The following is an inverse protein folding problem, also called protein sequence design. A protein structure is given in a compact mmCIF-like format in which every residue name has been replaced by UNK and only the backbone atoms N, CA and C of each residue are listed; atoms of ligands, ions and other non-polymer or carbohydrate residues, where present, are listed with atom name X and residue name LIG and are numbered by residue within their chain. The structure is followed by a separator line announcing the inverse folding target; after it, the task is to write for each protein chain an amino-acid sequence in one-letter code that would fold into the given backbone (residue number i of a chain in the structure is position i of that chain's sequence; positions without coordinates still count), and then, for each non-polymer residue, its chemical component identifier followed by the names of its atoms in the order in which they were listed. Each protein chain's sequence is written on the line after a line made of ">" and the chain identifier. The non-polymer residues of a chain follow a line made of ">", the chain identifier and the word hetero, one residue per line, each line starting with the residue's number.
data_IF_746117556019
#
_entry.id   IF_746117556019
#
_cell.length_a   1.000
_cell.length_b   1.000
_cell.length_c   1.000
_cell.angle_alpha   90.00
_cell.angle_beta   90.00
_cell.angle_gamma   90.00
#
_symmetry.space_group_name_H-M   'P 1'
#
loop_
_entity.id
_entity.type
_entity.pdbx_description
1 polymer ?
#
# COMPACT_ATOMS: atom_id res chain seq x y z
N UNK A 1 42.33 -10.05 -11.93
CA UNK A 1 41.40 -11.32 -12.04
C UNK A 1 40.38 -10.87 -11.07
N UNK A 2 41.16 -10.34 -9.95
CA UNK A 2 39.46 -10.49 -9.24
C UNK A 2 38.17 -9.17 -9.13
N UNK A 3 38.61 -7.95 -9.78
CA UNK A 3 38.28 -7.37 -10.67
C UNK A 3 37.20 -7.23 -11.28
N UNK A 4 37.24 -8.02 -12.41
CA UNK A 4 36.82 -8.19 -13.51
C UNK A 4 35.49 -9.10 -13.22
N UNK A 5 35.86 -9.97 -12.33
CA UNK A 5 34.83 -11.08 -11.78
C UNK A 5 33.64 -10.88 -10.95
N UNK A 6 33.85 -9.82 -10.16
CA UNK A 6 33.46 -8.34 -9.00
C UNK A 6 31.97 -8.03 -10.28
N UNK A 7 32.65 -7.42 -10.98
CA UNK A 7 32.07 -6.72 -12.17
C UNK A 7 30.95 -7.56 -12.93
N UNK A 8 31.83 -8.51 -13.26
CA UNK A 8 30.53 -9.50 -14.18
C UNK A 8 29.68 -10.05 -12.93
N UNK A 9 29.77 -10.49 -11.88
CA UNK A 9 28.70 -10.70 -10.69
C UNK A 9 27.75 -10.34 -10.81
N UNK A 10 28.23 -8.30 -10.60
CA UNK A 10 27.35 -7.12 -10.10
C UNK A 10 25.92 -6.90 -11.86
N UNK A 11 26.99 -7.23 -12.42
CA UNK A 11 26.06 -7.35 -13.91
C UNK A 11 25.47 -8.12 -14.18
N UNK A 12 25.37 -9.24 -13.72
CA UNK A 12 24.33 -10.20 -13.35
C UNK A 12 23.33 -10.29 -12.36
N UNK A 13 23.79 -9.62 -11.46
CA UNK A 13 22.97 -9.22 -10.18
C UNK A 13 21.48 -8.30 -10.99
N UNK A 14 21.83 -7.09 -11.88
CA UNK A 14 21.25 -6.07 -12.47
C UNK A 14 20.81 -6.93 -13.74
N UNK A 15 21.28 -8.07 -14.59
CA UNK A 15 20.54 -8.56 -15.98
C UNK A 15 19.41 -9.39 -15.28
N UNK A 16 19.16 -10.31 -14.10
CA UNK A 16 18.50 -11.12 -13.63
C UNK A 16 16.89 -10.34 -13.04
N UNK A 17 17.21 -9.00 -12.85
CA UNK A 17 16.37 -8.15 -12.27
C UNK A 17 14.85 -7.70 -12.92
N UNK A 18 15.40 -7.88 -14.47
CA UNK A 18 14.15 -7.54 -15.49
C UNK A 18 13.82 -8.97 -15.91
N UNK A 19 14.29 -10.08 -15.93
CA UNK A 19 13.20 -11.21 -16.50
C UNK A 19 12.62 -11.80 -15.30
N UNK A 20 13.00 -11.38 -14.01
CA UNK A 20 12.35 -11.78 -12.64
C UNK A 20 10.25 -10.93 -12.61
N UNK A 21 10.28 -9.54 -13.45
CA UNK A 21 9.21 -8.67 -13.47
C UNK A 21 8.09 -9.97 -14.11
N UNK A 22 8.48 -10.67 -15.07
CA UNK A 22 7.14 -11.27 -15.57
C UNK A 22 6.67 -12.82 -14.71
N UNK A 23 7.71 -13.54 -14.00
CA UNK A 23 7.06 -14.54 -13.04
C UNK A 23 7.13 -13.98 -11.75
N UNK A 24 6.11 -13.65 -11.20
CA UNK A 24 5.72 -13.00 -10.02
C UNK A 24 5.32 -14.77 -9.51
N UNK A 25 6.11 -15.13 -8.64
CA UNK A 25 6.12 -16.33 -7.59
C UNK A 25 4.45 -16.76 -6.80
N UNK A 26 3.82 -15.29 -6.80
CA UNK A 26 3.04 -15.28 -5.92
C UNK A 26 1.49 -15.47 -7.45
N UNK A 27 1.69 -15.15 -8.09
CA UNK A 27 0.92 -15.22 -9.41
C UNK A 27 1.19 -17.00 -9.96
N UNK A 28 2.26 -17.46 -10.21
CA UNK A 28 2.48 -18.66 -10.54
C UNK A 28 1.60 -19.63 -9.49
N UNK A 29 2.30 -19.29 -8.22
CA UNK A 29 1.35 -20.20 -7.22
C UNK A 29 -0.38 -19.71 -7.01
N UNK A 30 -0.48 -18.76 -7.49
CA UNK A 30 -2.24 -19.11 -7.70
C UNK A 30 -2.68 -19.81 -9.23
N UNK A 31 -2.04 -19.48 -9.79
CA UNK A 31 -2.33 -19.78 -11.20
C UNK A 31 -2.31 -21.97 -11.34
N UNK A 32 -1.31 -22.36 -10.29
CA UNK A 32 -1.17 -23.58 -10.12
C UNK A 32 -2.23 -24.38 -8.71
N UNK A 33 -2.59 -23.30 -8.00
CA UNK A 33 -3.82 -23.79 -6.86
C UNK A 33 -5.21 -23.64 -7.83
N UNK A 34 -5.12 -22.57 -8.74
CA UNK A 34 -6.58 -22.22 -9.61
C UNK A 34 -6.57 -23.74 -10.43
N UNK A 35 -5.90 -23.87 -11.33
CA UNK A 35 -5.55 -25.28 -12.20
C UNK A 35 -5.95 -26.49 -11.85
N UNK A 36 -5.21 -27.58 -10.24
CA UNK A 36 -5.72 -28.12 -9.45
C UNK A 36 -7.36 -28.07 -9.16
N UNK A 37 -7.73 -27.11 -8.71
CA UNK A 37 -9.25 -27.18 -8.77
C UNK A 37 -10.52 -27.36 -9.90
N UNK A 38 -9.83 -26.48 -10.98
CA UNK A 38 -10.41 -26.64 -12.28
C UNK A 38 -10.72 -27.75 -12.50
N UNK A 39 -9.24 -28.76 -12.52
CA UNK A 39 -9.44 -30.25 -13.07
C UNK A 39 -10.39 -30.94 -12.62
N UNK A 40 -10.43 -30.81 -11.25
CA UNK A 40 -11.16 -31.73 -9.78
C UNK A 40 -12.58 -31.37 -10.61
N UNK A 41 -13.24 -30.01 -10.49
CA UNK A 41 -14.10 -29.62 -10.62
C UNK A 41 -14.95 -30.28 -12.11
N UNK A 42 -13.99 -30.38 -13.13
CA UNK A 42 -14.12 -31.06 -14.53
C UNK A 42 -14.18 -32.29 -14.62
N UNK A 43 -13.20 -32.90 -13.88
CA UNK A 43 -13.75 -34.71 -13.50
C UNK A 43 -15.21 -35.02 -13.27
N UNK A 44 -15.60 -33.89 -12.22
CA UNK A 44 -16.70 -34.06 -11.57
C UNK A 44 -18.16 -33.93 -12.05
N UNK A 45 -18.05 -32.89 -12.95
CA UNK A 45 -18.80 -32.73 -14.21
C UNK A 45 -19.09 -33.66 -15.09
N UNK A 46 -18.08 -34.36 -15.69
CA UNK A 46 -17.77 -35.08 -16.73
C UNK A 46 -18.34 -36.69 -15.79
N UNK A 47 -18.34 -36.91 -14.66
CA UNK A 47 -19.39 -37.94 -14.21
C UNK A 47 -20.78 -37.78 -13.85
N UNK A 48 -20.95 -36.56 -13.47
CA UNK A 48 -22.23 -36.50 -13.63
C UNK A 48 -23.37 -36.73 -15.02
N UNK A 49 -22.44 -35.77 -15.82
CA UNK A 49 -23.20 -35.65 -17.55
C UNK A 49 -23.00 -37.61 -18.05
N UNK A 50 -22.45 -38.11 -17.44
CA UNK A 50 -22.66 -39.67 -17.80
C UNK A 50 -23.51 -40.25 -17.01
N UNK A 51 -24.08 -39.93 -15.89
CA UNK A 51 -25.39 -40.28 -14.81
C UNK A 51 -26.25 -39.60 -15.77
N UNK A 52 -26.60 -38.15 -16.49
CA UNK A 52 -27.40 -38.06 -17.20
C UNK A 52 -28.28 -38.93 -18.41
N UNK A 53 -26.96 -39.25 -18.65
CA UNK A 53 -26.90 -40.00 -20.04
C UNK A 53 -28.24 -41.58 -20.18
N UNK A 54 -28.81 -41.91 -18.63
CA UNK A 54 -29.05 -42.73 -18.77
C UNK A 54 -30.92 -43.40 -18.88
N UNK A 55 -31.14 -42.37 -18.74
CA UNK A 55 -33.06 -42.53 -18.92
C UNK A 55 -33.88 -41.68 -18.60
N UNK A 56 -34.85 -41.30 -18.82
CA UNK A 56 -36.10 -40.32 -18.84
C UNK A 56 -36.67 -40.44 -17.51
N UNK A 57 -36.15 -40.67 -16.42
CA UNK A 57 -36.69 -40.56 -15.32
C UNK A 57 -35.43 -40.73 -13.55
N UNK A 58 -35.15 -39.28 -13.12
CA UNK A 58 -34.15 -38.81 -12.48
C UNK A 58 -34.98 -40.15 -11.19
N UNK A 59 -33.37 -40.92 -11.29
CA UNK A 59 -33.30 -41.72 -9.92
C UNK A 59 -33.30 -40.59 -8.65
N UNK A 60 -33.42 -41.09 -6.99
CA UNK A 60 -32.75 -40.18 -6.30
C UNK A 60 -31.60 -39.49 -5.84
N UNK A 61 -30.79 -40.48 -6.56
CA UNK A 61 -29.36 -40.83 -6.92
C UNK A 61 -28.71 -39.85 -7.49
N UNK A 62 -29.33 -39.29 -9.14
CA UNK A 62 -28.88 -38.36 -10.07
C UNK A 62 -29.26 -37.44 -9.44
N UNK A 63 -30.28 -37.11 -8.57
CA UNK A 63 -30.52 -35.67 -8.40
C UNK A 63 -29.98 -35.40 -6.76
N UNK A 64 -29.57 -35.95 -6.50
CA UNK A 64 -28.54 -36.20 -4.98
C UNK A 64 -27.48 -35.66 -5.98
N UNK A 65 -26.94 -36.02 -6.66
CA UNK A 65 -25.57 -36.20 -7.44
C UNK A 65 -25.23 -34.59 -8.10
N UNK A 66 -26.38 -34.26 -9.10
CA UNK A 66 -26.51 -33.15 -9.16
C UNK A 66 -26.36 -31.83 -8.19
N UNK A 67 -27.17 -32.59 -7.39
CA UNK A 67 -27.25 -30.89 -6.05
C UNK A 67 -25.53 -31.20 -6.12
N UNK A 68 -24.85 -31.91 -5.34
CA UNK A 68 -23.66 -32.50 -5.21
C UNK A 68 -22.88 -31.29 -6.23
N UNK A 69 -22.58 -32.09 -7.09
CA UNK A 69 -21.93 -31.08 -8.50
C UNK A 69 -22.52 -29.63 -8.20
N UNK A 70 -23.67 -29.34 -7.82
CA UNK A 70 -23.84 -27.99 -8.17
C UNK A 70 -22.80 -26.81 -6.62
N UNK A 71 -22.80 -27.76 -5.84
CA UNK A 71 -22.62 -27.46 -4.05
C UNK A 71 -21.11 -27.21 -4.39
N UNK A 72 -20.20 -27.85 -4.90
CA UNK A 72 -18.81 -28.23 -5.64
C UNK A 72 -18.50 -26.84 -6.34
N UNK A 73 -19.30 -26.60 -7.27
CA UNK A 73 -19.37 -25.68 -8.36
C UNK A 73 -19.60 -24.52 -7.85
N UNK A 74 -20.57 -24.34 -6.70
CA UNK A 74 -20.50 -22.73 -6.19
C UNK A 74 -19.43 -22.74 -5.06
N UNK A 75 -18.63 -23.81 -4.16
CA UNK A 75 -17.46 -24.03 -3.60
C UNK A 75 -16.24 -23.52 -4.52
N UNK A 76 -16.08 -24.03 -5.65
CA UNK A 76 -15.09 -23.24 -6.71
C UNK A 76 -15.46 -22.10 -7.49
N UNK A 77 -16.43 -21.57 -7.64
CA UNK A 77 -17.12 -19.81 -7.71
C UNK A 77 -16.76 -19.22 -6.56
N UNK A 78 -16.62 -19.51 -5.20
CA UNK A 78 -16.62 -18.93 -3.96
C UNK A 78 -14.65 -18.70 -4.10
N UNK A 79 -14.16 -20.03 -4.07
CA UNK A 79 -12.35 -19.71 -4.23
C UNK A 79 -11.85 -18.96 -5.31
N UNK A 80 -12.54 -18.97 -6.65
CA UNK A 80 -12.35 -18.22 -7.48
C UNK A 80 -12.12 -16.42 -7.48
N UNK A 81 -13.15 -16.60 -6.70
CA UNK A 81 -13.89 -15.15 -6.47
C UNK A 81 -12.54 -14.52 -4.81
N UNK A 82 -12.09 -15.15 -4.10
CA UNK A 82 -11.27 -15.04 -3.55
C UNK A 82 -9.97 -14.98 -3.84
N UNK A 83 -9.41 -15.97 -4.82
CA UNK A 83 -8.33 -15.22 -6.20
C UNK A 83 -8.39 -14.49 -6.16
N UNK A 84 -9.56 -13.88 -7.00
CA UNK A 84 -9.39 -12.53 -7.85
C UNK A 84 -9.14 -11.72 -6.96
N UNK A 85 -9.68 -11.37 -5.80
CA UNK A 85 -9.74 -10.61 -4.88
C UNK A 85 -8.48 -10.63 -4.00
N UNK A 86 -7.70 -11.20 -3.95
CA UNK A 86 -5.77 -11.71 -3.64
C UNK A 86 -5.31 -11.08 -4.42
N UNK A 87 -5.20 -11.45 -6.23
CA UNK A 87 -4.39 -11.04 -6.98
C UNK A 87 -4.72 -9.40 -7.37
N UNK A 88 -5.75 -8.53 -6.89
CA UNK A 88 -6.31 -7.20 -7.15
C UNK A 88 -5.61 -6.45 -5.70
N UNK A 89 -6.15 -6.98 -4.35
CA UNK A 89 -4.80 -6.42 -3.11
C UNK A 89 -3.43 -6.71 -3.93
N UNK A 90 -3.42 -7.61 -3.90
CA UNK A 90 -1.38 -7.31 -4.06
C UNK A 90 -1.11 -6.74 -5.31
N UNK A 91 -1.74 -6.51 -6.00
CA UNK A 91 -1.23 -5.33 -7.08
C UNK A 91 -2.14 -4.19 -6.71
N UNK A 92 -3.01 -3.86 -5.93
CA UNK A 92 -3.12 -2.42 -4.78
C UNK A 92 -1.84 -2.59 -4.13
N UNK A 93 -1.30 -3.40 -3.70
CA UNK A 93 0.24 -3.13 -2.43
C UNK A 93 0.98 -2.40 -3.47
N UNK A 94 1.82 -3.02 -4.51
CA UNK A 94 2.61 -2.83 -5.55
C UNK A 94 2.95 -1.57 -5.92
N UNK A 95 1.33 -1.08 -6.21
CA UNK A 95 1.01 0.43 -6.56
C UNK A 95 1.78 1.85 -5.34
N UNK A 96 0.54 1.07 -4.16
CA UNK A 96 0.74 2.42 -3.29
C UNK A 96 2.43 2.05 -2.57
N UNK A 97 3.54 0.76 -2.51
CA UNK A 97 4.62 1.20 -2.08
C UNK A 97 5.37 1.69 -3.27
N UNK A 98 4.91 1.44 -4.87
CA UNK A 98 5.70 2.23 -5.90
C UNK A 98 5.58 3.88 -5.76
N UNK A 99 4.61 4.21 -5.22
CA UNK A 99 3.71 5.48 -5.02
C UNK A 99 4.70 6.06 -3.70
N UNK A 100 5.18 5.25 -2.70
CA UNK A 100 5.82 5.89 -1.42
C UNK A 100 7.18 5.67 -1.56
N UNK A 101 7.77 5.19 -2.41
CA UNK A 101 9.05 4.74 -3.38
C UNK A 101 9.44 6.20 -3.57
N UNK A 102 8.57 6.66 -4.65
CA UNK A 102 8.80 7.87 -5.40
C UNK A 102 8.43 8.83 -4.19
N UNK A 103 7.60 9.12 -3.88
CA UNK A 103 7.37 10.29 -2.86
C UNK A 103 8.01 10.53 -1.62
N UNK A 104 9.18 9.86 -1.39
CA UNK A 104 10.06 9.59 -0.12
C UNK A 104 11.61 10.21 -1.27
N UNK A 105 11.35 9.60 -2.71
CA UNK A 105 12.56 10.28 -3.47
C UNK A 105 11.91 11.84 -3.58
N UNK A 106 11.41 11.97 -3.69
CA UNK A 106 10.42 13.60 -3.98
C UNK A 106 10.75 14.09 -2.73
N UNK A 107 10.82 13.67 -1.76
CA UNK A 107 10.75 14.39 -0.46
C UNK A 107 12.88 14.30 -0.02
N UNK A 108 13.19 13.53 -0.48
CA UNK A 108 14.83 13.83 -0.06
C UNK A 108 15.40 14.69 -1.22
N UNK A 109 15.18 14.68 -1.99
CA UNK A 109 15.30 16.29 -3.36
C UNK A 109 15.27 17.17 -2.70
N UNK A 110 13.81 17.20 -2.59
CA UNK A 110 13.43 18.53 -1.44
C UNK A 110 14.40 19.08 -0.22
N UNK A 111 14.59 18.04 0.66
CA UNK A 111 15.24 17.78 1.68
C UNK A 111 16.74 18.59 1.07
N UNK A 112 17.27 18.04 -0.04
CA UNK A 112 18.59 18.45 -0.37
C UNK A 112 18.41 19.62 -1.35
N UNK A 113 17.83 20.32 -1.73
CA UNK A 113 17.14 21.95 -2.26
C UNK A 113 17.11 22.61 -1.58
N UNK A 114 16.64 22.30 -0.38
CA UNK A 114 15.84 23.38 0.35
C UNK A 114 16.06 23.04 1.78
N UNK A 115 17.86 22.92 2.38
CA UNK A 115 17.74 22.44 3.17
C UNK A 115 17.66 23.33 4.68
N UNK A 116 17.37 24.91 4.87
CA UNK A 116 17.12 25.77 5.20
C UNK A 116 15.39 25.31 5.75
N UNK A 117 15.19 25.37 4.81
CA UNK A 117 12.85 24.95 4.94
C UNK A 117 12.90 23.97 5.82
N UNK A 118 13.34 22.65 5.49
CA UNK A 118 13.56 21.54 6.62
C UNK A 118 14.01 21.45 7.93
N UNK A 119 14.59 22.55 8.68
CA UNK A 119 14.69 22.81 9.45
C UNK A 119 13.45 24.15 10.19
N UNK A 120 12.94 24.83 9.32
CA UNK A 120 12.30 25.43 9.48
C UNK A 120 10.56 24.83 9.99
N UNK A 121 10.50 23.93 8.82
CA UNK A 121 9.74 22.69 9.17
C UNK A 121 9.44 21.86 10.61
N UNK A 122 10.38 21.62 10.62
CA UNK A 122 10.79 21.02 12.35
C UNK A 122 10.44 21.76 13.38
N UNK A 123 10.73 23.05 12.92
CA UNK A 123 10.99 24.38 14.43
C UNK A 123 9.23 24.07 15.11
N UNK A 124 8.08 24.27 13.83
CA UNK A 124 6.80 24.12 13.88
C UNK A 124 5.99 23.61 14.61
N UNK A 125 5.70 23.58 15.66
CA UNK A 125 5.00 23.23 16.43
C UNK A 125 3.94 22.58 15.89
N UNK A 126 2.92 22.84 14.59
CA UNK A 126 2.12 22.39 14.13
C UNK A 126 2.53 21.63 13.09
N UNK A 127 3.59 22.01 12.18
CA UNK A 127 3.82 21.28 11.12
C UNK A 127 4.76 20.06 11.52
N UNK A 128 5.55 20.11 12.54
CA UNK A 128 6.52 18.92 13.25
C UNK A 128 5.55 17.75 13.38
N UNK A 129 4.23 18.09 13.68
CA UNK A 129 3.14 17.02 14.26
C UNK A 129 3.27 15.95 12.57
N UNK A 130 3.52 16.29 11.41
CA UNK A 130 3.85 15.34 10.25
C UNK A 130 4.75 14.22 10.71
N UNK A 131 5.90 14.75 10.88
CA UNK A 131 6.94 13.91 11.38
C UNK A 131 6.93 12.43 12.39
N UNK A 132 6.28 13.48 13.22
CA UNK A 132 5.75 12.62 14.58
C UNK A 132 4.83 11.08 13.73
N UNK A 133 3.43 11.78 12.94
CA UNK A 133 3.03 10.75 12.41
C UNK A 133 3.40 10.15 11.29
N UNK A 134 4.24 10.41 10.61
CA UNK A 134 4.87 9.32 9.80
C UNK A 134 5.79 8.44 10.52
N UNK A 135 6.58 8.57 11.42
CA UNK A 135 7.19 8.15 12.39
C UNK A 135 6.17 6.72 13.16
N UNK A 136 4.78 7.04 13.09
CA UNK A 136 3.86 6.43 14.29
C UNK A 136 3.05 5.47 13.04
N UNK A 137 2.80 6.11 11.87
CA UNK A 137 2.21 5.32 11.06
C UNK A 137 3.20 4.18 10.32
N UNK A 138 4.63 4.44 10.26
CA UNK A 138 5.89 3.71 9.96
C UNK A 138 5.61 1.83 11.07
N UNK A 139 5.94 2.71 11.95
CA UNK A 139 5.85 1.54 12.75
C UNK A 139 4.74 0.94 12.94
N UNK A 140 3.13 1.31 12.76
CA UNK A 140 1.91 0.59 13.30
C UNK A 140 2.32 -0.23 11.47
N UNK A 141 3.04 0.18 10.49
CA UNK A 141 2.76 -0.29 9.12
C UNK A 141 3.93 -2.11 9.29
N UNK A 142 4.75 -1.41 9.65
CA UNK A 142 5.53 -2.51 10.16
C UNK A 142 5.20 -3.70 11.26
N UNK A 143 5.03 -3.35 12.19
CA UNK A 143 3.73 -4.67 13.26
C UNK A 143 3.29 -5.06 12.38
N UNK A 144 2.31 -4.60 11.72
CA UNK A 144 1.59 -5.71 10.55
C UNK A 144 1.79 -6.48 9.90
N UNK A 145 3.11 -6.04 9.07
CA UNK A 145 3.47 -6.70 8.79
C UNK A 145 4.39 -7.71 9.07
N UNK A 146 4.66 -7.67 10.48
CA UNK A 146 5.87 -8.36 11.39
C UNK A 146 4.55 -9.46 12.10
N UNK A 147 3.58 -8.90 12.41
CA UNK A 147 2.34 -9.79 12.59
C UNK A 147 2.02 -11.00 11.49
N UNK A 148 1.59 -10.78 10.38
CA UNK A 148 1.20 -11.47 9.24
C UNK A 148 2.59 -12.54 9.17
N UNK A 149 3.64 -12.17 8.84
CA UNK A 149 4.69 -12.55 7.99
C UNK A 149 5.88 -13.28 9.46
N UNK A 150 6.08 -12.99 10.55
CA UNK A 150 7.23 -13.32 11.13
C UNK A 150 6.46 -14.11 12.78
N UNK A 151 5.09 -13.64 13.21
CA UNK A 151 4.62 -14.00 14.38
C UNK A 151 4.31 -15.23 13.85
N UNK A 152 5.20 -16.01 15.59
CA UNK A 152 4.10 -17.81 15.06
C UNK A 152 3.05 -17.45 15.80
N UNK A 153 1.87 -16.60 15.47
CA UNK A 153 1.11 -16.10 15.96
C UNK A 153 0.03 -17.43 15.30
N UNK A 154 -0.76 -18.11 16.28
CA UNK A 154 -1.93 -18.87 15.53
C UNK A 154 -3.30 -17.88 15.37
N UNK A 155 -3.42 -17.74 13.86
CA UNK A 155 -3.89 -17.31 13.23
C UNK A 155 -5.43 -17.58 11.98
N UNK A 156 -6.41 -17.55 12.16
CA UNK A 156 -7.23 -17.86 11.16
C UNK A 156 -6.64 -17.16 9.95
N UNK A 157 -6.69 -17.97 8.53
CA UNK A 157 -6.95 -16.81 7.36
C UNK A 157 -7.81 -15.98 7.29
N UNK A 158 -8.77 -15.86 7.91
CA UNK A 158 -9.59 -14.61 7.55
C UNK A 158 -9.14 -13.23 8.76
N UNK A 159 -8.40 -13.97 9.89
CA UNK A 159 -7.64 -12.99 10.58
C UNK A 159 -6.49 -12.27 9.82
N UNK A 160 -5.66 -13.53 9.40
CA UNK A 160 -4.16 -12.76 8.67
C UNK A 160 -4.87 -11.58 7.21
N UNK A 161 -5.82 -12.43 6.85
CA UNK A 161 -6.11 -11.28 5.84
C UNK A 161 -6.35 -9.94 6.12
N UNK A 162 -8.01 -9.57 7.44
CA UNK A 162 -7.97 -9.01 7.98
C UNK A 162 -6.71 -7.64 7.54
N UNK A 163 -5.44 -8.21 8.30
CA UNK A 163 -4.62 -7.54 8.77
C UNK A 163 -3.86 -7.03 7.71
N UNK A 164 -3.90 -8.24 6.86
CA UNK A 164 -3.22 -7.78 5.85
C UNK A 164 -4.01 -6.60 4.91
N UNK A 165 -5.64 -7.00 4.65
CA UNK A 165 -6.58 -5.47 4.07
C UNK A 165 -5.78 -4.06 4.77
N UNK A 166 -6.14 -4.25 6.29
CA UNK A 166 -5.71 -2.88 7.17
C UNK A 166 -4.37 -2.52 6.73
N UNK A 167 -3.67 -2.51 6.21
CA UNK A 167 -2.37 -2.79 6.19
C UNK A 167 -2.06 -1.48 4.53
N UNK A 168 -2.54 -1.54 3.13
CA UNK A 168 -3.03 -0.80 2.48
C UNK A 168 -3.28 0.86 2.70
N UNK A 169 -4.52 0.80 3.22
CA UNK A 169 -5.30 2.14 3.64
C UNK A 169 -4.17 2.62 4.33
N UNK A 170 -3.12 2.36 5.16
CA UNK A 170 -2.42 2.78 6.24
C UNK A 170 -1.07 3.47 5.49
N UNK A 171 -0.61 2.64 4.28
CA UNK A 171 0.42 3.30 3.72
C UNK A 171 -0.15 4.22 2.61
N UNK A 172 -1.61 4.16 2.04
CA UNK A 172 -1.93 5.56 1.55
C UNK A 172 -1.70 6.07 2.17
N UNK A 173 -2.78 6.39 3.23
CA UNK A 173 -2.39 7.89 4.28
C UNK A 173 -0.94 7.79 4.62
N UNK A 174 0.05 7.04 4.81
CA UNK A 174 1.31 7.80 4.77
C UNK A 174 2.01 8.10 3.70
N UNK A 175 1.60 7.85 2.28
CA UNK A 175 1.33 8.56 1.27
C UNK A 175 1.12 9.94 0.59
N UNK A 176 -0.40 10.04 1.38
CA UNK A 176 -0.68 11.79 1.80
C UNK A 176 -0.01 12.39 2.65
N UNK A 177 0.48 12.00 3.72
CA UNK A 177 1.62 12.59 4.63
C UNK A 177 2.66 13.04 4.01
N UNK A 178 3.92 12.04 3.52
CA UNK A 178 4.87 12.36 3.20
C UNK A 178 4.36 13.42 2.14
N UNK A 179 3.50 13.27 1.06
CA UNK A 179 3.23 14.36 0.17
C UNK A 179 3.18 15.86 0.71
N UNK A 180 2.30 15.64 1.80
CA UNK A 180 1.70 17.11 2.88
C UNK A 180 3.16 17.16 3.48
N UNK A 181 4.26 17.12 3.69
CA UNK A 181 5.81 17.06 4.56
C UNK A 181 6.40 17.53 3.19
N UNK A 182 6.88 17.13 2.03
CA UNK A 182 7.53 17.75 0.86
C UNK A 182 6.91 18.45 0.63
N UNK A 183 5.51 19.21 0.59
CA UNK A 183 4.88 20.95 0.40
C UNK A 183 5.72 21.51 1.47
N UNK A 184 5.35 21.10 2.63
CA UNK A 184 5.30 21.92 3.88
C UNK A 184 7.21 22.11 4.06
N UNK A 185 8.25 21.46 2.87
CA UNK A 185 9.51 21.38 2.90
C UNK A 185 9.92 22.98 2.31
N UNK A 186 8.92 22.05 1.20
CA UNK A 186 9.19 23.24 0.00
C UNK A 186 8.74 24.73 -0.04
N UNK A 187 7.68 24.98 0.76
CA UNK A 187 7.27 26.14 1.04
C UNK A 187 7.00 26.92 1.98
N UNK A 188 7.74 26.13 3.46
CA UNK A 188 8.01 27.01 4.68
C UNK A 188 9.49 27.45 5.03
N UNK A 189 9.67 28.65 5.32
CA UNK A 189 10.16 29.09 5.04
C UNK A 189 11.40 29.61 6.38
N UNK A 190 12.25 30.13 6.93
CA UNK A 190 12.84 30.46 8.28
C UNK A 190 11.62 31.83 8.59
N UNK A 191 11.21 32.45 7.86
CA UNK A 191 11.01 33.78 7.84
C UNK A 191 9.34 33.62 8.57
N UNK A 192 8.61 32.52 8.27
CA UNK A 192 7.39 32.42 8.63
C UNK A 192 7.08 31.37 9.55
N UNK A 193 8.21 30.70 10.15
CA UNK A 193 8.59 30.48 11.29
C UNK A 193 8.56 31.34 12.77
N UNK A 194 9.64 32.54 12.22
CA UNK A 194 9.89 33.56 13.28
C UNK A 194 8.45 34.42 13.09
N UNK A 195 7.83 34.43 12.14
CA UNK A 195 6.28 35.18 12.59
C UNK A 195 5.41 33.94 13.52
N UNK A 196 5.37 32.91 13.09
CA UNK A 196 4.56 31.72 13.69
C UNK A 196 5.08 32.35 15.43
N UNK A 197 5.91 31.84 15.67
CA UNK A 197 6.88 32.48 16.92
C UNK A 197 6.57 33.76 17.65
N UNK A 198 6.57 34.84 16.75
CA UNK A 198 6.41 35.81 17.45
C UNK A 198 5.09 36.57 17.60
N UNK A 199 3.78 35.72 16.64
CA UNK A 199 2.88 35.98 17.13
C UNK A 199 1.99 35.38 18.50
N UNK A 200 2.65 33.95 18.05
CA UNK A 200 2.58 33.31 19.18
C UNK A 200 3.48 33.98 20.80
N UNK A 201 4.12 34.78 20.58
CA UNK A 201 4.86 35.32 22.06
C UNK A 201 3.77 36.19 22.55
N UNK A 202 2.71 37.06 21.65
CA UNK A 202 1.94 38.19 21.96
C UNK A 202 0.93 37.81 22.81
N UNK A 203 0.29 38.35 24.06
CA UNK A 203 -0.80 38.39 24.55
C UNK A 203 -1.96 38.54 24.40
N UNK A 204 -3.18 38.16 24.86
CA UNK A 204 -4.58 37.59 23.89
C UNK A 204 -4.84 38.65 22.87
N UNK A 205 -4.51 38.06 21.77
CA UNK A 205 -5.02 39.35 20.50
C UNK A 205 -6.21 39.79 20.02
N UNK A 206 -6.35 40.94 19.90
CA UNK A 206 -7.50 41.53 19.41
C UNK A 206 -7.77 41.02 18.10
N UNK A 207 -9.18 41.33 17.97
CA UNK A 207 -9.56 41.02 16.21
C UNK A 207 -8.87 41.15 15.59
N UNK A 208 -8.52 42.86 15.29
CA UNK A 208 -7.72 43.69 14.65
C UNK A 208 -5.99 42.88 14.35
N UNK A 209 -5.77 42.46 15.58
CA UNK A 209 -4.39 41.92 15.91
C UNK A 209 -4.72 40.90 14.69
N UNK A 210 -5.10 39.69 15.11
CA UNK A 210 -5.71 38.42 13.81
C UNK A 210 -5.73 38.46 12.51
N UNK A 211 -6.75 39.75 12.15
CA UNK A 211 -6.82 39.96 10.55
C UNK A 211 -5.26 40.77 10.36
N UNK A 212 -4.39 41.56 10.92
CA UNK A 212 -3.19 41.63 10.41
C UNK A 212 -2.24 40.27 10.43
N UNK A 213 -2.22 39.34 11.36
CA UNK A 213 -1.55 38.41 11.57
C UNK A 213 -1.88 37.77 10.41
N UNK A 214 -3.32 37.73 9.83
CA UNK A 214 -3.80 36.93 8.67
C UNK A 214 -3.38 37.47 7.57
N UNK A 215 -3.15 38.65 7.62
CA UNK A 215 -2.80 39.33 5.72
C UNK A 215 -1.08 39.52 6.12
N UNK A 216 -0.19 39.64 7.14
CA UNK A 216 1.17 39.52 7.19
C UNK A 216 0.92 38.18 6.84
N UNK A 217 1.13 37.02 7.37
CA UNK A 217 1.00 35.40 6.37
C UNK A 217 0.79 35.25 5.39
N UNK A 218 -0.80 35.61 4.90
CA UNK A 218 -0.83 35.55 3.17
C UNK A 218 0.03 36.32 2.31
N UNK A 219 0.55 37.89 3.00
CA UNK A 219 1.12 38.29 1.64
C UNK A 219 2.86 37.28 1.37
N UNK A 220 3.12 36.74 2.86
CA UNK A 220 4.39 36.24 2.55
C UNK A 220 4.33 34.69 2.27
N UNK A 221 3.00 33.80 2.27
CA UNK A 221 3.18 32.61 1.74
C UNK A 221 2.94 33.29 -0.25
N UNK A 222 2.46 34.40 -0.51
CA UNK A 222 2.68 35.12 -1.78
C UNK A 222 3.66 35.20 -2.32
N UNK A 223 4.54 35.26 -1.35
CA UNK A 223 6.54 35.42 -1.91
C UNK A 223 6.81 33.94 -1.92
N UNK A 224 6.48 32.89 -0.82
CA UNK A 224 7.30 31.75 -1.69
C UNK A 224 6.51 30.97 -2.36
N UNK A 225 5.36 31.30 -3.06
CA UNK A 225 4.83 30.42 -4.36
C UNK A 225 5.44 31.60 -5.28
N UNK A 226 6.05 32.74 -5.69
CA UNK A 226 6.33 33.09 -6.35
C UNK A 226 7.34 32.08 -7.69
N UNK A 227 7.38 32.17 -9.12
CA UNK A 227 8.54 31.70 -9.96
C UNK A 227 9.42 31.87 -9.45
#
# INVERSE_FOLDING_TARGET
>A
MNRIILIMALLLCTGLSKVRAQNDPVLAGMILLYTEKAEKELKNQEKVMLMQTTGHIWTKEEVEATTNLQREFNNYLDSFRSIVSYAAQTYGFYHEVSKLTDNMGDFSRQLARNSPNAVAVALSARRNAIYRELILNSVEIVNDIRSVCISDNKMTEKERMEIVFGIRPKLRMMNQKLQRLTKAVKYTTLGDIWLEIDEGARPVADKRDIVEAAKRRWKQAGKNVGP
#
